data_IF_413146021150
#
_entry.id   IF_413146021150
#
_cell.length_a   1.000
_cell.length_b   1.000
_cell.length_c   1.000
_cell.angle_alpha   90.00
_cell.angle_beta   90.00
_cell.angle_gamma   90.00
#
_symmetry.space_group_name_H-M   'P 1'
#
loop_
_entity.id
_entity.type
_entity.pdbx_description
1 polymer ?
#
# COMPACT_ATOMS: atom_id res chain seq x y z
N UNK A 1 18.15 -22.93 -8.91
CA UNK A 1 18.01 -22.84 -10.91
C UNK A 1 16.87 -22.09 -11.12
N UNK A 2 15.63 -22.72 -11.52
CA UNK A 2 14.46 -22.21 -11.64
C UNK A 2 13.68 -20.83 -11.24
N UNK A 3 14.73 -20.07 -9.93
CA UNK A 3 13.91 -19.28 -9.85
C UNK A 3 14.17 -17.99 -10.00
N UNK A 4 15.33 -17.89 -10.94
CA UNK A 4 16.12 -16.73 -11.71
C UNK A 4 15.09 -16.44 -13.28
N UNK A 5 14.66 -17.55 -13.57
CA UNK A 5 14.14 -17.45 -14.96
C UNK A 5 13.20 -16.19 -15.21
N UNK A 6 12.42 -16.57 -13.91
CA UNK A 6 10.53 -16.07 -14.16
C UNK A 6 11.14 -14.30 -13.64
N UNK A 7 12.33 -13.99 -13.56
CA UNK A 7 12.82 -12.40 -13.18
C UNK A 7 13.39 -11.77 -14.40
N UNK A 8 14.10 -12.57 -15.16
CA UNK A 8 14.94 -12.09 -16.36
C UNK A 8 13.65 -12.26 -17.56
N UNK A 9 11.89 -12.79 -17.74
CA UNK A 9 11.01 -12.63 -18.58
C UNK A 9 10.48 -11.69 -18.25
N UNK A 10 10.61 -10.55 -16.97
CA UNK A 10 9.88 -9.65 -17.25
C UNK A 10 10.53 -8.59 -17.42
N UNK A 11 11.95 -8.48 -17.41
CA UNK A 11 13.19 -7.43 -17.67
C UNK A 11 13.31 -7.46 -19.40
N UNK A 12 12.71 -8.41 -20.05
CA UNK A 12 12.94 -9.04 -21.66
C UNK A 12 12.00 -8.07 -22.49
N UNK A 13 10.49 -7.97 -21.55
CA UNK A 13 9.41 -7.33 -22.60
C UNK A 13 9.37 -5.71 -22.27
N UNK A 14 10.55 -5.27 -22.08
CA UNK A 14 10.74 -3.53 -21.60
C UNK A 14 11.79 -3.47 -23.46
N UNK A 15 11.70 -3.75 -23.83
CA UNK A 15 12.70 -3.48 -25.24
C UNK A 15 11.94 -3.21 -26.40
N UNK A 16 10.54 -3.82 -26.50
CA UNK A 16 10.30 -3.77 -27.91
C UNK A 16 9.03 -2.85 -28.30
N UNK A 17 9.46 -1.63 -27.82
CA UNK A 17 8.48 -0.20 -27.81
C UNK A 17 9.11 0.72 -28.48
N UNK A 18 9.71 0.44 -29.70
CA UNK A 18 10.26 1.84 -30.39
C UNK A 18 9.77 1.57 -31.80
N UNK A 19 8.44 1.13 -31.86
CA UNK A 19 7.74 1.62 -33.28
C UNK A 19 6.24 3.18 -33.00
N UNK A 20 6.77 3.83 -32.11
CA UNK A 20 5.93 4.50 -32.30
C UNK A 20 6.49 6.12 -32.12
N UNK A 21 7.46 6.41 -32.14
CA UNK A 21 9.25 7.75 -31.82
C UNK A 21 8.75 8.85 -33.07
N UNK A 22 8.44 8.66 -34.14
CA UNK A 22 8.45 9.12 -34.98
C UNK A 22 7.52 10.29 -35.15
N UNK A 23 5.77 9.64 -35.01
CA UNK A 23 4.77 10.64 -34.42
C UNK A 23 4.75 11.24 -33.24
N UNK A 24 5.31 10.66 -32.16
CA UNK A 24 5.46 11.50 -31.17
C UNK A 24 6.47 12.22 -30.77
N UNK A 25 7.42 12.50 -32.20
CA UNK A 25 8.85 13.41 -32.28
C UNK A 25 7.74 14.63 -32.78
N UNK A 26 7.36 14.53 -33.61
CA UNK A 26 6.37 15.77 -34.66
C UNK A 26 5.46 16.27 -33.43
N UNK A 27 4.83 15.49 -32.40
CA UNK A 27 3.87 15.87 -30.97
C UNK A 27 4.63 16.97 -30.09
N UNK A 28 6.39 16.53 -29.66
CA UNK A 28 6.72 16.98 -28.95
C UNK A 28 7.40 18.66 -29.56
N UNK A 29 6.89 18.52 -30.76
CA UNK A 29 7.80 20.21 -31.13
C UNK A 29 6.64 21.16 -30.00
N UNK A 30 5.83 21.12 -30.04
CA UNK A 30 5.10 21.66 -29.37
C UNK A 30 4.85 21.15 -28.01
N UNK A 31 5.75 20.77 -27.25
CA UNK A 31 5.24 20.35 -25.92
C UNK A 31 5.83 21.79 -25.03
N UNK A 32 5.29 21.78 -24.13
CA UNK A 32 5.25 23.38 -22.86
C UNK A 32 6.86 23.17 -22.55
N UNK A 33 7.36 24.61 -22.50
CA UNK A 33 8.75 24.60 -22.37
C UNK A 33 8.67 24.17 -20.66
N UNK A 34 8.13 23.77 -19.67
CA UNK A 34 7.87 23.24 -18.78
C UNK A 34 7.03 21.97 -18.78
N UNK A 35 7.57 21.44 -17.27
CA UNK A 35 7.24 19.84 -17.40
C UNK A 35 6.14 20.10 -16.33
N UNK A 36 5.01 19.39 -17.44
CA UNK A 36 3.55 19.19 -16.95
C UNK A 36 3.70 17.82 -16.15
N UNK A 37 3.25 17.81 -14.97
CA UNK A 37 3.45 16.91 -13.77
C UNK A 37 2.42 15.60 -14.60
N UNK A 38 2.76 14.01 -14.33
CA UNK A 38 1.76 13.14 -14.66
C UNK A 38 0.91 13.09 -13.22
N UNK A 39 -0.30 12.84 -13.17
CA UNK A 39 -1.81 13.04 -12.35
C UNK A 39 -1.89 11.51 -12.42
N UNK A 40 -2.61 11.33 -11.29
CA UNK A 40 -3.48 10.05 -10.86
C UNK A 40 -2.42 8.52 -11.44
N UNK A 41 -1.42 8.62 -10.91
CA UNK A 41 -0.81 7.51 -11.21
C UNK A 41 -1.24 5.69 -10.52
N UNK A 42 -2.37 5.99 -9.25
CA UNK A 42 -3.14 5.34 -8.59
C UNK A 42 -4.42 6.08 -8.37
N UNK A 43 -5.49 5.33 -8.16
CA UNK A 43 -7.02 6.27 -7.88
C UNK A 43 -6.68 6.79 -6.30
N UNK A 44 -6.05 5.94 -5.50
CA UNK A 44 -6.06 6.10 -3.83
C UNK A 44 -4.82 6.34 -3.42
N UNK A 45 -4.86 6.59 -2.00
CA UNK A 45 -3.08 7.29 -1.83
C UNK A 45 -3.15 5.89 -0.74
N UNK A 46 -3.81 4.30 -1.71
CA UNK A 46 -3.47 3.16 -1.01
C UNK A 46 -3.49 2.59 -2.12
N UNK A 47 -2.96 1.65 -2.27
CA UNK A 47 -2.92 0.83 -3.53
C UNK A 47 -4.13 -0.48 -3.09
N UNK A 48 -3.71 -1.21 -2.12
CA UNK A 48 -4.99 -2.09 -2.08
C UNK A 48 -4.62 -1.93 0.46
N UNK A 49 -3.71 -1.90 0.59
CA UNK A 49 -2.75 -2.23 2.35
C UNK A 49 -2.24 -1.40 2.21
N UNK A 50 -1.27 -1.42 1.20
CA UNK A 50 0.16 -0.45 1.07
C UNK A 50 -0.11 0.69 0.59
N UNK A 51 0.45 1.57 0.61
CA UNK A 51 0.99 2.83 0.67
C UNK A 51 1.32 3.23 -0.63
N UNK A 52 0.02 3.85 -1.97
CA UNK A 52 0.38 4.04 -3.41
C UNK A 52 1.56 5.99 -3.70
N UNK A 53 2.20 6.46 -4.28
CA UNK A 53 2.58 7.30 -4.55
C UNK A 53 1.22 8.47 -4.01
N UNK A 54 0.31 8.69 -4.06
CA UNK A 54 -0.56 9.17 -4.42
C UNK A 54 -1.05 9.73 -3.25
N UNK A 55 -1.26 11.25 -3.20
CA UNK A 55 -1.37 11.83 -1.81
C UNK A 55 -2.82 12.39 -1.41
N UNK A 56 -3.21 12.78 -0.35
CA UNK A 56 -4.18 13.87 0.07
C UNK A 56 -3.83 15.21 -0.32
N UNK A 57 -5.17 15.90 -1.46
CA UNK A 57 -4.12 17.21 -1.83
C UNK A 57 -4.41 18.10 -0.62
N UNK A 58 -3.39 19.30 -0.60
CA UNK A 58 -3.24 20.37 0.36
C UNK A 58 -4.98 20.55 0.89
N UNK A 59 -4.86 21.10 2.10
CA UNK A 59 -6.31 21.39 2.86
C UNK A 59 -7.95 20.33 2.67
N UNK A 60 -7.40 19.12 2.30
CA UNK A 60 -8.31 17.73 2.29
C UNK A 60 -8.02 17.19 3.71
N UNK A 61 -8.97 16.51 3.58
CA UNK A 61 -8.98 15.13 4.89
C UNK A 61 -9.53 13.75 4.01
N UNK A 62 -8.78 13.08 3.72
CA UNK A 62 -9.43 11.93 3.09
C UNK A 62 -9.52 10.56 4.54
N UNK A 63 -10.99 10.28 4.57
CA UNK A 63 -11.27 9.24 5.57
C UNK A 63 -11.40 8.36 5.04
N UNK A 64 -10.91 7.15 5.59
CA UNK A 64 -10.82 5.63 4.43
C UNK A 64 -11.12 4.71 6.18
N UNK A 65 -12.38 4.00 5.43
CA UNK A 65 -12.51 2.88 6.50
C UNK A 65 -12.08 1.78 5.82
N UNK A 66 -10.73 0.69 6.70
CA UNK A 66 -10.46 -0.54 5.84
C UNK A 66 -11.36 -1.62 6.71
N UNK A 67 -11.82 -2.56 5.97
CA UNK A 67 -12.53 -3.81 6.54
C UNK A 67 -11.55 -5.14 5.91
N UNK A 68 -11.12 -5.92 6.83
CA UNK A 68 -10.88 -7.51 6.60
C UNK A 68 -11.78 -8.64 7.24
N UNK A 69 -12.02 -9.50 6.51
CA UNK A 69 -12.89 -10.64 7.31
C UNK A 69 -12.01 -12.08 7.10
N UNK A 70 -12.54 -12.68 7.93
CA UNK A 70 -11.79 -14.07 8.18
C UNK A 70 -11.17 -14.84 6.72
N UNK A 71 -10.84 -16.28 7.06
CA UNK A 71 -10.47 -16.91 5.69
C UNK A 71 -11.60 -17.63 5.02
N UNK A 72 -11.76 -17.76 4.29
CA UNK A 72 -12.77 -18.67 2.90
C UNK A 72 -12.69 -19.54 3.25
N UNK A 73 -11.22 -20.18 3.44
CA UNK A 73 -11.14 -21.79 3.65
C UNK A 73 -12.38 -22.29 4.69
N UNK A 74 -12.77 -21.39 5.87
CA UNK A 74 -13.56 -21.96 6.87
C UNK A 74 -15.16 -22.36 5.93
N UNK A 75 -15.37 -22.22 4.84
CA UNK A 75 -16.46 -22.60 3.75
C UNK A 75 -17.97 -22.33 3.96
N UNK A 76 -19.02 -22.53 3.87
CA UNK A 76 -20.51 -22.42 4.21
C UNK A 76 -20.61 -21.95 5.64
N UNK A 77 -20.02 -22.64 6.94
CA UNK A 77 -20.28 -22.91 8.46
C UNK A 77 -19.93 -21.69 8.98
N UNK A 78 -18.73 -20.54 8.16
CA UNK A 78 -18.63 -19.31 8.62
C UNK A 78 -18.52 -18.35 7.72
N UNK A 79 -19.89 -18.57 6.76
CA UNK A 79 -19.79 -17.52 5.46
C UNK A 79 -18.62 -17.13 5.33
N UNK A 80 -17.95 -17.86 4.21
CA UNK A 80 -16.89 -18.32 3.67
C UNK A 80 -15.92 -16.49 4.30
N UNK A 81 -16.07 -16.81 6.17
CA UNK A 81 -15.25 -15.73 6.55
C UNK A 81 -15.91 -14.65 6.95
N UNK A 82 -17.36 -13.87 6.46
CA UNK A 82 -18.09 -13.23 6.84
C UNK A 82 -18.62 -12.86 8.11
N UNK A 83 -18.16 -13.66 9.13
CA UNK A 83 -18.58 -13.96 10.55
C UNK A 83 -17.99 -13.65 11.13
N UNK A 84 -16.35 -12.94 10.59
CA UNK A 84 -15.32 -13.00 11.23
C UNK A 84 -14.92 -11.30 10.60
N UNK A 85 -15.15 -10.17 11.36
CA UNK A 85 -14.28 -8.47 10.67
C UNK A 85 -14.04 -7.99 11.50
N UNK A 86 -12.47 -7.26 10.95
CA UNK A 86 -11.83 -6.64 11.69
C UNK A 86 -12.23 -4.90 10.64
N UNK A 87 -11.66 -4.02 11.34
CA UNK A 87 -11.77 -2.42 11.06
C UNK A 87 -10.46 -1.38 11.51
N UNK A 88 -10.42 -0.94 10.45
CA UNK A 88 -9.44 0.21 10.56
C UNK A 88 -10.18 1.26 10.49
N UNK A 89 -9.91 2.47 11.16
CA UNK A 89 -10.31 3.73 10.27
C UNK A 89 -9.14 4.74 10.26
N UNK A 90 -9.03 5.13 8.92
CA UNK A 90 -7.44 6.58 9.00
C UNK A 90 -8.14 7.86 9.01
N UNK A 91 -7.85 8.33 9.03
CA UNK A 91 -7.45 10.09 8.56
C UNK A 91 -7.04 10.50 7.74
N UNK A 92 -6.42 10.44 6.67
CA UNK A 92 -5.13 11.66 6.21
C UNK A 92 -5.14 12.95 5.68
N UNK A 93 -4.93 13.92 6.36
CA UNK A 93 -5.02 15.34 5.96
C UNK A 93 -3.86 15.44 5.25
N UNK A 94 -3.82 15.98 4.20
CA UNK A 94 -3.25 17.36 3.44
C UNK A 94 -2.96 18.57 3.38
N UNK A 95 -1.47 18.50 4.53
CA UNK A 95 -0.79 20.15 5.24
C UNK A 95 -0.88 20.74 3.88
N UNK A 96 0.16 19.68 2.69
CA UNK A 96 0.94 20.76 1.94
C UNK A 96 0.29 19.89 0.15
N UNK A 97 0.14 20.24 -0.93
CA UNK A 97 0.51 18.96 -2.32
C UNK A 97 1.66 17.79 -2.07
N UNK A 98 2.59 18.04 -1.07
CA UNK A 98 3.57 16.89 -0.82
C UNK A 98 3.87 16.38 0.38
N UNK A 99 3.20 17.19 1.41
CA UNK A 99 2.97 16.43 2.85
C UNK A 99 1.65 16.09 3.05
N UNK A 100 1.63 15.06 3.53
CA UNK A 100 0.19 14.46 4.23
C UNK A 100 0.55 13.81 5.87
N UNK A 101 -0.03 13.94 6.80
CA UNK A 101 -0.02 13.28 7.82
C UNK A 101 -1.27 12.58 8.04
N UNK A 102 -1.22 11.36 8.66
CA UNK A 102 -2.33 10.35 8.82
C UNK A 102 -2.64 9.85 10.64
N UNK A 103 -3.60 9.73 10.85
CA UNK A 103 -3.93 9.80 12.47
C UNK A 103 -4.74 7.87 11.94
N UNK A 104 -4.32 6.81 12.66
CA UNK A 104 -5.46 5.78 12.46
C UNK A 104 -5.77 4.89 14.13
N UNK A 105 -6.70 3.68 13.97
CA UNK A 105 -7.11 2.95 14.77
C UNK A 105 -7.13 1.60 13.93
N UNK A 106 -7.20 0.71 14.02
CA UNK A 106 -7.17 -0.50 13.90
C UNK A 106 -7.69 -1.75 15.03
N UNK A 107 -8.73 -2.27 14.62
CA UNK A 107 -9.40 -3.45 15.56
C UNK A 107 -8.53 -4.33 16.40
N UNK A 108 -7.63 -5.16 14.67
CA UNK A 108 -6.15 -5.76 15.05
C UNK A 108 -5.32 -5.10 16.55
N UNK A 109 -5.24 -6.34 16.76
CA UNK A 109 -4.01 -6.18 18.06
C UNK A 109 -4.79 -4.31 18.91
N UNK A 110 -5.78 -3.80 18.78
CA UNK A 110 -5.95 -2.25 18.99
C UNK A 110 -5.20 -1.35 19.29
N UNK A 111 -4.61 -1.31 17.68
CA UNK A 111 -3.22 -0.67 17.34
C UNK A 111 -3.91 0.87 16.94
N UNK A 112 -3.46 1.84 17.50
CA UNK A 112 -3.58 3.52 17.33
C UNK A 112 -2.27 3.36 16.12
N UNK A 113 -1.75 4.30 15.83
CA UNK A 113 -1.00 4.71 14.23
C UNK A 113 -0.66 6.31 13.84
N UNK A 114 -0.03 7.02 14.01
CA UNK A 114 0.16 7.90 13.48
C UNK A 114 1.07 7.97 12.01
N UNK A 115 1.07 8.67 10.70
CA UNK A 115 1.89 8.34 9.60
C UNK A 115 2.58 9.37 9.16
N UNK A 116 3.26 10.02 8.41
CA UNK A 116 3.85 11.11 7.80
C UNK A 116 4.00 10.42 6.02
N UNK A 117 3.45 11.01 5.40
CA UNK A 117 3.74 10.86 3.71
C UNK A 117 4.38 12.28 3.15
N UNK A 118 5.39 11.94 2.65
CA UNK A 118 6.33 13.33 1.94
C UNK A 118 6.45 12.74 0.19
N UNK A 119 6.12 13.50 -0.72
CA UNK A 119 6.47 13.37 -2.16
C UNK A 119 8.04 14.00 -2.48
N UNK A 120 8.49 13.49 -2.97
CA UNK A 120 9.90 13.90 -3.14
C UNK A 120 10.08 14.30 -4.52
N UNK A 121 9.98 13.64 -5.50
CA UNK A 121 9.72 13.81 -6.90
C UNK A 121 8.46 13.18 -7.50
N UNK A 122 8.03 14.34 -8.60
CA UNK A 122 6.93 13.97 -9.22
C UNK A 122 7.02 13.66 -10.51
N UNK A 123 6.84 12.49 -10.93
CA UNK A 123 6.74 12.07 -12.52
C UNK A 123 6.22 13.22 -13.36
N UNK A 124 6.90 14.02 -14.69
CA UNK A 124 6.46 14.79 -15.88
C UNK A 124 6.84 14.43 -16.98
N UNK A 125 6.07 15.01 -17.74
CA UNK A 125 6.14 15.19 -19.46
C UNK A 125 6.64 16.23 -19.80
N UNK A 126 7.22 16.46 -21.01
CA UNK A 126 7.58 17.62 -21.55
C UNK A 126 9.06 17.47 -21.29
N UNK A 127 9.86 19.28 -21.68
CA UNK A 127 11.14 18.96 -21.70
C UNK A 127 11.58 19.39 -20.47
N UNK A 128 12.78 18.37 -19.82
CA UNK A 128 13.54 18.35 -18.55
C UNK A 128 12.44 17.34 -17.72
N UNK A 129 11.65 16.13 -18.61
CA UNK A 129 10.95 15.16 -17.91
C UNK A 129 11.52 14.66 -16.43
N UNK A 130 10.54 14.36 -15.28
CA UNK A 130 11.01 13.22 -14.37
C UNK A 130 10.69 11.99 -14.73
N UNK A 131 10.92 10.89 -15.32
CA UNK A 131 10.76 9.52 -15.63
C UNK A 131 9.69 8.92 -14.74
N UNK A 132 10.00 8.85 -13.39
CA UNK A 132 9.25 8.29 -12.53
C UNK A 132 8.94 9.36 -11.11
N UNK A 133 7.97 9.21 -10.02
CA UNK A 133 7.93 9.60 -8.58
C UNK A 133 8.28 8.70 -7.68
N UNK A 134 8.96 9.87 -6.88
CA UNK A 134 9.61 9.50 -5.36
C UNK A 134 8.77 9.95 -4.07
N UNK A 135 8.53 9.19 -3.26
CA UNK A 135 7.93 9.58 -1.81
C UNK A 135 8.50 8.86 -0.98
N UNK A 136 8.37 8.65 0.33
CA UNK A 136 8.07 8.31 1.50
C UNK A 136 7.85 8.12 2.29
N UNK A 137 7.40 7.31 2.70
CA UNK A 137 6.22 7.12 3.80
C UNK A 137 6.66 6.63 5.14
N UNK A 138 6.35 7.23 6.65
CA UNK A 138 7.08 6.78 7.51
C UNK A 138 5.58 6.60 8.94
N UNK A 139 5.36 5.48 9.41
CA UNK A 139 4.13 5.24 10.17
C UNK A 139 5.21 4.33 11.97
N UNK A 140 4.38 5.10 13.04
CA UNK A 140 4.75 4.76 13.99
C UNK A 140 3.01 4.67 14.58
N UNK A 141 3.49 2.87 15.15
CA UNK A 141 2.40 2.39 15.88
C UNK A 141 2.25 2.00 17.36
N UNK A 142 1.56 2.19 17.51
CA UNK A 142 1.25 1.80 19.14
C UNK A 142 0.32 0.44 19.27
N UNK A 143 0.85 -0.77 19.66
CA UNK A 143 -0.10 -1.50 20.42
C UNK A 143 -0.46 -1.45 21.71
N UNK A 144 -1.89 -1.39 22.11
CA UNK A 144 -2.80 -0.81 23.29
C UNK A 144 -3.12 -2.34 23.97
N UNK A 145 -3.05 -3.50 23.29
CA UNK A 145 -3.47 -4.56 24.44
C UNK A 145 -2.89 -4.56 25.71
N UNK A 146 -3.77 -5.05 26.61
CA UNK A 146 -3.33 -5.49 28.12
C UNK A 146 -2.02 -6.75 27.94
N UNK A 147 -1.21 -6.12 29.07
CA UNK A 147 0.40 -6.76 29.01
C UNK A 147 0.05 -8.39 29.23
N UNK A 148 0.45 -9.21 28.56
CA UNK A 148 0.39 -10.66 28.93
C UNK A 148 0.56 -10.76 30.87
N UNK A 149 1.86 -10.17 30.91
CA UNK A 149 1.75 -10.48 31.93
C UNK A 149 2.30 -9.18 32.71
N UNK A 150 1.29 -8.63 33.43
CA UNK A 150 1.22 -7.15 34.15
C UNK A 150 2.60 -7.11 35.43
N UNK A 151 2.95 -8.18 35.98
CA UNK A 151 3.83 -8.18 36.76
C UNK A 151 4.98 -8.41 37.02
N UNK A 152 5.37 -7.85 34.99
CA UNK A 152 6.94 -7.35 34.60
C UNK A 152 7.13 -6.21 34.48
N UNK A 153 8.16 -6.16 34.98
CA UNK A 153 8.46 -4.95 34.21
C UNK A 153 7.94 -4.30 32.56
N UNK A 154 6.82 -3.55 32.19
CA UNK A 154 6.38 -3.02 30.83
C UNK A 154 6.92 -2.07 30.67
N UNK A 155 7.79 -1.72 29.58
CA UNK A 155 8.08 -0.51 29.15
C UNK A 155 6.63 0.00 27.91
N UNK A 156 6.77 0.92 27.77
CA UNK A 156 5.94 1.69 27.45
C UNK A 156 6.89 1.69 25.13
N UNK A 157 7.93 1.92 25.25
CA UNK A 157 8.67 1.74 24.01
C UNK A 157 8.95 0.68 23.67
N UNK A 158 8.67 -0.83 24.33
CA UNK A 158 7.71 -1.88 23.80
C UNK A 158 7.00 -2.37 23.30
N UNK A 159 5.67 -1.29 22.84
CA UNK A 159 4.38 -1.26 22.45
C UNK A 159 4.80 -0.48 20.89
N UNK A 160 5.98 -0.30 20.72
CA UNK A 160 6.48 0.52 18.87
C UNK A 160 6.45 -0.17 18.33
N UNK A 161 6.04 -0.21 17.08
CA UNK A 161 6.55 -0.72 15.48
C UNK A 161 6.62 0.44 14.64
N UNK A 162 7.44 0.64 13.86
CA UNK A 162 8.11 1.85 12.82
C UNK A 162 8.22 1.01 11.72
N UNK A 163 7.34 2.02 10.93
CA UNK A 163 7.50 1.25 9.76
C UNK A 163 8.09 2.43 8.34
N UNK A 164 8.82 2.03 7.74
CA UNK A 164 9.58 2.74 6.57
C UNK A 164 9.55 2.08 5.28
N UNK A 165 8.79 3.00 4.51
CA UNK A 165 9.02 3.04 3.02
C UNK A 165 9.30 4.20 1.86
N UNK A 166 10.17 4.03 0.63
CA UNK A 166 10.29 4.62 -0.50
C UNK A 166 9.36 3.85 -1.20
N UNK A 167 8.29 4.81 -1.71
CA UNK A 167 7.73 4.48 -3.03
C UNK A 167 8.36 5.16 -4.25
N UNK A 168 8.58 4.36 -5.03
CA UNK A 168 9.12 4.55 -6.51
C UNK A 168 8.11 4.35 -7.55
N UNK A 169 7.65 4.93 -8.00
CA UNK A 169 6.57 4.65 -9.10
C UNK A 169 6.40 5.52 -10.18
N UNK A 170 5.96 5.13 -11.59
CA UNK A 170 5.46 5.23 -12.95
C UNK A 170 4.65 4.72 -13.44
N UNK A 171 4.02 5.74 -13.56
CA UNK A 171 2.34 5.44 -15.02
C UNK A 171 3.35 5.54 -16.40
N UNK A 172 2.82 4.54 -16.40
CA UNK A 172 3.16 3.90 -17.93
C UNK A 172 2.02 4.38 -18.84
N UNK A 173 1.70 5.60 -19.43
CA UNK A 173 0.92 5.92 -20.05
C UNK A 173 -0.72 6.14 -19.60
N UNK A 174 -2.06 5.37 -19.91
CA UNK A 174 -2.91 5.69 -19.29
C UNK A 174 -3.72 3.97 -18.41
N UNK A 175 -2.54 3.71 -19.01
CA UNK A 175 -3.25 2.14 -19.05
C UNK A 175 -2.64 1.20 -17.36
N UNK A 176 -1.01 1.51 -17.10
CA UNK A 176 -0.46 0.95 -16.53
C UNK A 176 0.13 1.93 -15.42
N UNK A 177 0.26 1.27 -14.30
CA UNK A 177 1.15 1.63 -13.24
C UNK A 177 1.83 1.19 -12.20
N UNK A 178 2.72 1.23 -12.17
CA UNK A 178 3.92 0.15 -11.19
C UNK A 178 4.41 0.72 -10.15
N UNK A 179 4.93 0.55 -9.11
CA UNK A 179 5.40 0.90 -8.14
C UNK A 179 6.23 -0.34 -7.45
N UNK A 180 7.45 -0.01 -7.23
CA UNK A 180 8.16 -0.53 -5.88
C UNK A 180 8.80 0.00 -4.92
N UNK A 181 8.42 -0.73 -3.57
CA UNK A 181 8.50 -0.45 -2.58
C UNK A 181 9.51 -0.94 -1.66
N UNK A 182 11.24 -0.37 -1.50
CA UNK A 182 11.98 -0.43 -0.33
C UNK A 182 11.49 -0.21 0.81
N UNK A 183 11.18 -1.56 1.96
CA UNK A 183 10.60 -1.12 3.43
C UNK A 183 11.19 -1.45 4.34
N UNK A 184 11.12 -0.90 5.13
CA UNK A 184 12.24 -1.18 6.41
C UNK A 184 10.53 -1.70 7.94
N UNK A 185 10.56 -2.56 8.21
CA UNK A 185 9.56 -2.55 9.24
C UNK A 185 10.72 -2.95 10.51
N UNK A 186 10.70 -2.06 11.70
CA UNK A 186 10.89 -2.47 13.10
C UNK A 186 9.95 -2.23 14.44
N UNK A 187 10.11 -3.72 15.21
CA UNK A 187 9.29 -3.79 16.11
C UNK A 187 10.24 -3.50 17.44
N UNK A 188 10.06 -2.54 18.54
CA UNK A 188 10.88 -2.99 19.55
C UNK A 188 10.50 -4.08 20.33
N UNK A 189 9.84 -4.94 20.72
CA UNK A 189 9.47 -5.84 21.55
C UNK A 189 8.73 -7.36 20.58
N UNK A 190 9.50 -8.21 20.33
CA UNK A 190 8.94 -9.14 19.08
C UNK A 190 8.53 -10.13 20.05
N UNK A 191 7.83 -11.18 20.37
CA UNK A 191 7.70 -12.75 20.76
C UNK A 191 9.09 -13.98 20.83
N UNK A 192 8.76 -14.64 19.82
CA UNK A 192 9.61 -15.74 20.24
C UNK A 192 11.12 -15.06 19.89
N UNK A 193 12.34 -15.92 20.44
CA UNK A 193 13.84 -15.52 19.63
C UNK A 193 14.00 -15.36 18.12
N UNK A 194 13.04 -15.86 17.75
CA UNK A 194 13.21 -16.22 16.42
C UNK A 194 13.26 -15.31 15.89
N UNK A 195 12.11 -14.38 15.79
CA UNK A 195 11.47 -13.08 15.48
C UNK A 195 12.17 -12.10 15.36
N UNK A 196 13.19 -11.35 14.09
CA UNK A 196 14.07 -9.91 13.90
C UNK A 196 13.30 -9.14 14.24
N UNK A 197 13.62 -8.07 15.22
CA UNK A 197 13.38 -6.91 15.43
C UNK A 197 12.96 -6.14 14.17
N UNK A 198 14.15 -6.36 13.38
CA UNK A 198 14.01 -5.79 11.90
C UNK A 198 14.14 -6.33 10.82
N UNK A 199 12.61 -5.99 10.25
CA UNK A 199 12.57 -7.01 8.71
C UNK A 199 12.77 -6.25 7.65
N UNK A 200 13.39 -6.46 6.39
CA UNK A 200 13.48 -5.40 5.14
C UNK A 200 12.60 -6.41 4.63
N UNK A 201 11.88 -5.93 3.43
CA UNK A 201 10.69 -6.18 2.18
C UNK A 201 11.00 -5.45 1.51
N UNK A 202 10.66 -6.11 -0.11
CA UNK A 202 10.56 -4.87 -1.05
C UNK A 202 8.71 -5.39 -1.52
N UNK A 203 8.67 -4.19 -1.55
CA UNK A 203 6.78 -4.12 -2.26
C UNK A 203 7.08 -3.86 -3.78
N UNK A 204 6.44 -4.89 -4.36
CA UNK A 204 5.70 -4.39 -5.80
C UNK A 204 4.53 -4.11 -5.88
N UNK A 205 4.05 -3.37 -6.35
CA UNK A 205 2.39 -2.89 -6.82
C UNK A 205 2.35 -2.57 -8.03
N UNK A 206 1.55 -2.55 -8.58
CA UNK A 206 0.69 -1.92 -9.82
C UNK A 206 -0.95 -1.93 -9.99
N UNK A 207 -1.39 -1.11 -11.02
CA UNK A 207 -2.44 -0.46 -11.39
C UNK A 207 -2.52 -0.77 -12.80
N UNK A 208 -3.95 -1.45 -12.86
CA UNK A 208 -4.27 -1.78 -14.49
C UNK A 208 -5.32 -1.06 -15.04
N UNK A 209 -5.89 0.00 -15.58
CA UNK A 209 -6.83 0.45 -16.11
C UNK A 209 -7.61 -0.09 -16.57
N UNK A 210 -9.00 -0.83 -16.57
CA UNK A 210 -9.58 -1.71 -17.03
C UNK A 210 -10.77 -0.77 -17.61
N UNK A 211 -11.32 0.37 -16.94
CA UNK A 211 -12.33 1.23 -17.55
C UNK A 211 -12.37 2.63 -16.81
N UNK A 212 -13.24 3.80 -17.44
CA UNK A 212 -13.00 5.18 -16.81
C UNK A 212 -13.06 5.17 -15.15
N UNK A 213 -13.74 4.00 -14.50
CA UNK A 213 -14.45 3.88 -13.00
C UNK A 213 -13.30 2.91 -12.32
N UNK A 214 -13.01 1.97 -13.17
CA UNK A 214 -12.23 0.83 -12.73
C UNK A 214 -11.24 0.78 -13.04
N UNK A 215 -10.44 0.14 -11.60
CA UNK A 215 -8.86 -0.39 -11.86
C UNK A 215 -8.40 -1.54 -11.00
N UNK A 216 -7.88 -2.73 -11.98
CA UNK A 216 -6.82 -3.29 -11.14
C UNK A 216 -6.11 -3.57 -10.23
N UNK A 217 -6.23 -4.07 -9.50
CA UNK A 217 -5.08 -3.86 -8.39
C UNK A 217 -3.89 -5.29 -8.16
N UNK A 218 -2.70 -5.25 -7.38
CA UNK A 218 -2.11 -6.08 -7.37
C UNK A 218 -0.58 -5.76 -6.44
N UNK A 219 -0.74 -6.34 -5.26
CA UNK A 219 0.81 -6.09 -4.27
C UNK A 219 1.16 -7.19 -3.62
N UNK A 220 2.29 -6.94 -3.56
CA UNK A 220 2.86 -8.29 -2.66
C UNK A 220 4.57 -7.73 -2.22
N UNK A 221 4.76 -7.88 -0.79
CA UNK A 221 5.91 -7.87 0.15
C UNK A 221 6.75 -8.89 0.42
N UNK A 222 7.20 -9.33 -1.00
CA UNK A 222 8.40 -10.59 -0.38
C UNK A 222 9.28 -9.67 0.69
N UNK A 223 9.96 -10.91 1.71
CA UNK A 223 10.65 -10.45 2.67
C UNK A 223 11.96 -10.81 2.45
N UNK A 224 13.00 -10.35 2.40
CA UNK A 224 14.60 -9.99 2.34
C UNK A 224 15.03 -10.67 3.43
N UNK A 225 14.57 -10.74 4.70
CA UNK A 225 15.15 -10.80 5.61
C UNK A 225 14.50 -11.59 6.41
N UNK A 226 14.79 -12.39 7.91
CA UNK A 226 14.02 -13.25 8.84
C UNK A 226 13.15 -14.60 8.35
N UNK A 227 13.17 -14.51 7.56
CA UNK A 227 12.99 -15.98 6.75
C UNK A 227 12.94 -17.14 7.36
N UNK A 228 14.66 -17.36 7.34
CA UNK A 228 15.39 -18.75 7.92
C UNK A 228 14.86 -19.00 9.40
N UNK A 229 15.22 -18.07 9.90
CA UNK A 229 14.94 -18.29 11.09
C UNK A 229 13.85 -18.51 12.10
N UNK A 230 13.08 -17.85 11.17
CA UNK A 230 11.43 -18.29 11.17
C UNK A 230 10.77 -19.72 11.35
N UNK A 231 11.47 -20.28 9.99
CA UNK A 231 11.57 -21.68 9.67
C UNK A 231 12.20 -22.12 11.19
N UNK A 232 13.33 -22.08 10.98
CA UNK A 232 14.25 -23.22 12.01
C UNK A 232 13.50 -23.42 13.29
N UNK A 233 12.41 -22.05 13.40
CA UNK A 233 11.67 -22.15 14.57
C UNK A 233 10.11 -23.15 15.19
N UNK A 234 9.76 -23.40 13.38
CA UNK A 234 8.64 -24.15 12.78
C UNK A 234 7.42 -23.09 12.96
N UNK A 235 7.81 -21.82 12.41
CA UNK A 235 7.29 -20.78 12.58
C UNK A 235 6.74 -20.35 10.85
N UNK A 236 5.43 -20.91 10.73
CA UNK A 236 5.26 -20.35 9.58
C UNK A 236 4.96 -19.31 9.06
N UNK A 237 5.50 -18.15 8.27
CA UNK A 237 5.04 -16.80 7.59
C UNK A 237 5.36 -16.73 6.02
N UNK A 238 4.63 -16.09 5.29
CA UNK A 238 3.91 -16.10 4.09
C UNK A 238 4.63 -14.45 3.32
N UNK A 239 4.79 -14.67 2.33
CA UNK A 239 5.03 -13.05 1.66
C UNK A 239 3.28 -13.05 1.27
N UNK A 240 2.87 -11.61 1.71
CA UNK A 240 1.93 -10.73 1.28
C UNK A 240 1.61 -10.94 0.16
N UNK A 241 0.33 -11.29 -0.24
CA UNK A 241 -0.19 -11.04 -1.77
C UNK A 241 -1.78 -10.69 -1.79
N UNK A 242 -2.15 -9.81 -2.29
CA UNK A 242 -3.58 -8.83 -2.96
C UNK A 242 -3.55 -8.48 -4.24
N UNK A 243 -4.71 -9.16 -4.31
CA UNK A 243 -5.85 -8.62 -5.77
C UNK A 243 -6.85 -8.04 -5.44
N UNK A 244 -7.20 -6.85 -6.38
CA UNK A 244 -8.41 -6.43 -6.16
C UNK A 244 -8.78 -5.26 -7.11
N UNK A 245 -9.52 -4.90 -7.26
CA UNK A 245 -10.49 -3.78 -8.04
C UNK A 245 -10.56 -2.43 -7.23
N UNK A 246 -10.42 -0.99 -7.76
CA UNK A 246 -10.97 0.33 -7.21
C UNK A 246 -12.00 0.55 -8.02
N UNK A 247 -12.93 0.77 -7.39
CA UNK A 247 -14.30 1.40 -7.85
C UNK A 247 -14.55 3.22 -7.95
N UNK A 248 -14.13 3.95 -8.67
CA UNK A 248 -13.92 5.25 -8.63
C UNK A 248 -16.10 5.79 -8.75
N UNK A 249 -16.79 6.20 -7.81
CA UNK A 249 -17.91 6.56 -7.60
C UNK A 249 -18.04 8.05 -7.38
N UNK A 250 -18.37 9.10 -7.99
CA UNK A 250 -18.64 10.26 -7.30
C UNK A 250 -18.02 10.76 -6.21
N UNK A 251 -17.15 10.84 -5.63
CA UNK A 251 -16.22 11.43 -4.50
C UNK A 251 -15.52 10.23 -3.88
N UNK A 252 -16.51 8.95 -4.12
CA UNK A 252 -15.64 7.61 -3.66
C UNK A 252 -14.39 6.89 -3.85
N UNK A 253 -13.93 6.22 -3.27
CA UNK A 253 -13.34 5.25 -3.92
C UNK A 253 -13.24 4.21 -2.90
N UNK A 254 -14.34 3.03 -4.05
CA UNK A 254 -14.27 1.93 -3.23
C UNK A 254 -13.29 0.38 -3.54
N UNK A 255 -12.52 -0.10 -2.98
CA UNK A 255 -11.40 -1.29 -3.07
C UNK A 255 -12.02 -2.30 -2.78
N UNK A 256 -12.51 -3.10 -3.37
CA UNK A 256 -12.41 -4.73 -3.35
C UNK A 256 -11.29 -5.64 -3.62
N UNK A 257 -10.83 -6.15 -2.34
CA UNK A 257 -9.57 -6.84 -2.64
C UNK A 257 -9.68 -8.56 -2.05
N UNK A 258 -8.76 -9.53 -2.27
CA UNK A 258 -8.46 -10.79 -1.91
C UNK A 258 -6.89 -10.70 -1.57
N UNK A 259 -6.49 -11.05 -0.54
CA UNK A 259 -5.41 -11.40 -0.02
C UNK A 259 -5.85 -12.40 1.27
N UNK A 260 -4.02 -13.14 1.33
CA UNK A 260 -4.01 -13.61 2.16
C UNK A 260 -3.03 -13.03 3.52
N UNK A 261 -3.16 -11.93 3.99
CA UNK A 261 -2.80 -11.05 5.14
C UNK A 261 -4.39 -10.57 5.95
N UNK A 262 -4.51 -11.10 7.35
CA UNK A 262 -5.40 -10.18 8.32
C UNK A 262 -5.28 -8.75 8.59
N UNK A 263 -3.59 -8.28 8.10
CA UNK A 263 -3.06 -6.89 8.63
C UNK A 263 -4.15 -5.82 7.68
N UNK A 264 -4.02 -4.68 8.27
CA UNK A 264 -4.64 -3.73 7.56
C UNK A 264 -3.93 -2.57 8.12
N UNK A 265 -2.26 -2.76 8.67
CA UNK A 265 -1.33 -1.68 8.94
C UNK A 265 -0.17 -2.16 7.79
N UNK A 266 0.71 -1.89 7.37
CA UNK A 266 1.56 -1.92 6.38
C UNK A 266 2.66 -2.96 7.41
N UNK A 267 3.20 -2.65 8.66
CA UNK A 267 3.46 -3.53 9.08
C UNK A 267 2.93 -5.01 9.29
N UNK A 268 2.04 -5.12 9.56
CA UNK A 268 1.04 -6.42 9.35
C UNK A 268 1.55 -7.20 8.54
N UNK A 269 1.48 -6.31 7.24
CA UNK A 269 1.58 -7.04 5.60
C UNK A 269 2.98 -7.77 5.74
N UNK A 270 3.67 -6.93 5.72
CA UNK A 270 5.47 -7.57 6.23
C UNK A 270 5.46 -8.84 7.22
N UNK A 271 4.98 -8.23 8.47
CA UNK A 271 5.22 -9.42 9.71
C UNK A 271 4.66 -10.51 9.98
N UNK A 272 3.06 -10.46 10.08
CA UNK A 272 1.84 -11.11 10.17
C UNK A 272 1.48 -11.64 8.89
N UNK A 273 1.81 -12.22 8.40
CA UNK A 273 1.16 -12.74 7.54
C UNK A 273 1.50 -14.68 7.12
N UNK A 274 0.31 -14.80 8.31
CA UNK A 274 0.42 -16.87 8.45
C UNK A 274 0.22 -17.53 7.56
N UNK A 275 -1.13 -16.95 6.41
CA UNK A 275 -1.32 -18.26 5.64
C UNK A 275 -1.26 -17.79 4.21
N UNK A 276 -1.10 -19.17 3.52
CA UNK A 276 -0.69 -18.78 1.92
C UNK A 276 -2.40 -18.74 0.55
N UNK A 277 -1.98 -18.18 -0.42
CA UNK A 277 -3.42 -18.49 -1.41
C UNK A 277 -2.99 -20.07 -1.41
N UNK A 278 -2.47 -20.79 -1.65
CA UNK A 278 -2.19 -22.34 -2.12
C UNK A 278 -3.03 -23.26 -0.96
N UNK A 279 -3.55 -22.81 0.10
CA UNK A 279 -4.37 -23.57 1.41
C UNK A 279 -5.34 -22.45 1.36
N UNK A 280 -5.80 -22.42 0.49
CA UNK A 280 -6.91 -21.19 0.47
C UNK A 280 -6.80 -20.30 1.34
N UNK A 281 -6.30 -20.08 2.63
CA UNK A 281 -6.11 -19.04 3.67
C UNK A 281 -5.99 -17.68 3.26
N UNK A 282 -6.99 -17.15 2.27
CA UNK A 282 -7.45 -16.22 1.66
C UNK A 282 -8.38 -15.57 2.55
N UNK A 283 -8.72 -14.27 2.51
CA UNK A 283 -9.38 -13.44 2.89
C UNK A 283 -10.04 -12.37 2.12
N UNK A 284 -11.20 -12.01 2.01
CA UNK A 284 -12.18 -11.28 1.71
C UNK A 284 -11.64 -9.37 2.10
N UNK A 285 -11.60 -8.65 1.73
CA UNK A 285 -11.79 -7.50 2.25
C UNK A 285 -12.47 -6.43 1.53
N UNK A 286 -12.71 -4.63 1.81
CA UNK A 286 -12.85 -3.72 1.14
C UNK A 286 -12.47 -2.28 1.72
N UNK A 287 -11.85 -1.57 0.97
CA UNK A 287 -11.93 -0.21 1.72
C UNK A 287 -12.53 0.57 1.00
N UNK A 288 -13.29 1.78 1.76
CA UNK A 288 -13.87 2.84 1.16
C UNK A 288 -13.16 4.26 1.62
N UNK A 289 -12.54 4.86 0.91
CA UNK A 289 -12.25 6.29 1.10
C UNK A 289 -13.19 7.17 0.26
N UNK A 290 -13.46 8.43 1.25
CA UNK A 290 -13.92 9.68 0.92
C UNK A 290 -12.92 10.84 1.15
N UNK A 291 -13.22 11.96 0.29
CA UNK A 291 -12.19 13.11 0.60
C UNK A 291 -13.03 14.51 0.97
N UNK A 292 -12.85 14.76 1.90
CA UNK A 292 -13.62 16.43 2.59
C UNK A 292 -12.14 17.15 2.07
N UNK A 293 -12.98 18.47 1.59
CA UNK A 293 -12.46 19.80 1.29
C UNK A 293 -12.64 20.59 2.59
N UNK A 294 -11.82 21.23 2.75
CA UNK A 294 -11.45 22.46 3.85
C UNK A 294 -11.29 23.50 3.18
N UNK A 295 -10.75 23.69 1.91
CA UNK A 295 -10.42 24.85 1.10
C UNK A 295 -11.69 25.69 1.16
N UNK A 296 -12.03 27.00 1.70
CA UNK A 296 -12.94 28.30 1.93
C UNK A 296 -13.29 28.35 -0.12
N UNK A 297 -12.05 28.31 -0.71
CA UNK A 297 -12.55 28.68 -2.17
C UNK A 297 -13.09 27.84 -3.13
N UNK A 298 -13.42 25.93 -3.03
CA UNK A 298 -13.58 25.54 -3.17
C UNK A 298 -15.29 25.14 -2.86
N UNK A 299 -15.53 26.39 -1.97
CA UNK A 299 -17.15 25.75 -1.73
C UNK A 299 -18.37 26.21 -2.66
N UNK A 300 -17.73 26.50 -3.93
CA UNK A 300 -18.77 27.18 -5.22
C UNK A 300 -18.91 26.01 -6.25
N UNK A 301 -17.81 25.23 -6.32
CA UNK A 301 -17.87 24.17 -7.44
C UNK A 301 -18.26 22.84 -7.01
N UNK A 302 -19.38 22.79 -7.35
CA UNK A 302 -20.31 21.67 -7.20
C UNK A 302 -19.64 20.45 -8.13
N UNK A 303 -19.27 19.20 -7.57
CA UNK A 303 -18.95 17.84 -8.91
C UNK A 303 -19.02 17.29 -8.82
#
# INVERSE_FOLDING_TARGET
MKKYIVLFFCLGLVFNLRAQDDLLGMLQSEAPNKPVPVIATFKAPRVITGQSIEHTAAKHLNFVILHRFGEVNGGAYTLFGIDQANIRLAFDYGITDRLQIGLARSSVGKVYDGSLKYKILAQSKGKKSMPFSLGYYGNVAINTLEWANPNRDNFFTSRLTFFNQLNISRKFGDVLSLQVSPTMVHQNLVGPKAYDNTIYALGVSGSIKISRSVRFNFETYPRLTGRDQLSNAGLKTYDYLALGFDIETGGHVFQLMFSNGNGMLEQQMVRETTTTWTDAGIRLGFNISRTFSFDSKAKGKAW
#
